data_IF_818697425057
#
_entry.id   IF_818697425057
#
_cell.length_a   1.000
_cell.length_b   1.000
_cell.length_c   1.000
_cell.angle_alpha   90.00
_cell.angle_beta   90.00
_cell.angle_gamma   90.00
#
_symmetry.space_group_name_H-M   'P 1'
#
loop_
_entity.id
_entity.type
_entity.pdbx_description
1 polymer ?
#
# COMPACT_ATOMS: atom_id res chain seq x y z
N UNK A 1 18.88 -7.72 -19.62
CA UNK A 1 18.73 -6.27 -19.44
C UNK A 1 18.22 -5.55 -20.55
N UNK A 2 17.20 -6.70 -21.25
CA UNK A 2 16.04 -6.04 -22.24
C UNK A 2 14.33 -5.55 -22.20
N UNK A 3 14.09 -6.31 -21.20
CA UNK A 3 13.11 -6.44 -20.95
C UNK A 3 12.08 -4.37 -20.20
N UNK A 4 12.93 -4.08 -20.03
CA UNK A 4 12.94 -2.62 -19.67
C UNK A 4 12.43 -1.80 -21.39
N UNK A 5 12.79 -2.48 -22.33
CA UNK A 5 12.57 -1.61 -23.73
C UNK A 5 11.30 -2.10 -24.57
N UNK A 6 10.81 -2.75 -24.06
CA UNK A 6 9.53 -3.32 -24.60
C UNK A 6 8.47 -3.31 -24.50
N UNK A 7 8.67 -2.71 -22.83
CA UNK A 7 7.06 -2.00 -22.01
C UNK A 7 6.12 -0.74 -23.10
N UNK A 8 5.51 -0.46 -23.05
CA UNK A 8 4.60 0.83 -22.99
C UNK A 8 4.93 2.21 -22.17
N UNK A 9 5.31 3.72 -22.72
CA UNK A 9 5.50 4.15 -22.06
C UNK A 9 4.34 4.63 -20.48
N UNK A 10 3.20 3.94 -20.69
CA UNK A 10 2.31 4.06 -19.37
C UNK A 10 2.81 2.98 -18.21
N UNK A 11 3.22 1.61 -18.97
CA UNK A 11 4.28 0.82 -17.98
C UNK A 11 5.35 1.45 -17.29
N UNK A 12 6.15 1.91 -17.93
CA UNK A 12 7.52 2.54 -17.51
C UNK A 12 7.05 3.41 -16.51
N UNK A 13 6.11 4.41 -16.50
CA UNK A 13 5.41 5.79 -15.85
C UNK A 13 4.91 5.09 -14.76
N UNK A 14 3.94 3.64 -14.66
CA UNK A 14 3.86 2.97 -13.66
C UNK A 14 4.82 2.40 -12.72
N UNK A 15 6.16 1.73 -12.96
CA UNK A 15 7.57 1.11 -12.44
C UNK A 15 8.36 2.66 -11.53
N UNK A 16 8.02 3.38 -12.68
CA UNK A 16 9.13 4.49 -11.66
C UNK A 16 7.86 5.52 -10.74
N UNK A 17 6.65 5.60 -10.75
CA UNK A 17 5.63 6.29 -9.81
C UNK A 17 5.66 5.52 -8.60
N UNK A 18 5.59 3.40 -8.62
CA UNK A 18 5.30 2.43 -7.88
C UNK A 18 6.90 2.73 -7.14
N UNK A 19 7.86 2.98 -7.38
CA UNK A 19 9.41 3.11 -6.46
C UNK A 19 9.31 4.34 -6.10
N UNK A 20 8.81 4.97 -6.77
CA UNK A 20 8.93 7.10 -6.18
C UNK A 20 8.07 6.43 -4.64
N UNK A 21 7.16 5.73 -4.63
CA UNK A 21 6.09 6.04 -3.36
C UNK A 21 6.59 4.70 -2.63
N UNK A 22 6.82 3.91 -2.87
CA UNK A 22 7.25 2.03 -2.02
C UNK A 22 8.50 2.36 -1.64
N UNK A 23 9.67 3.18 -2.18
CA UNK A 23 10.98 3.22 -1.53
C UNK A 23 10.51 4.51 -0.23
N UNK A 24 10.19 5.52 -0.42
CA UNK A 24 9.39 6.77 0.98
C UNK A 24 8.99 5.40 1.70
N UNK A 25 8.36 4.50 1.63
CA UNK A 25 6.95 4.06 2.58
C UNK A 25 8.04 2.82 3.55
N UNK A 26 9.12 2.08 2.21
CA UNK A 26 9.59 1.06 3.28
C UNK A 26 10.61 2.05 4.34
N UNK A 27 11.45 2.70 3.77
CA UNK A 27 12.47 3.72 4.14
C UNK A 27 11.79 4.56 5.64
N UNK A 28 10.51 5.00 5.53
CA UNK A 28 10.02 5.40 7.05
C UNK A 28 9.30 4.25 7.89
N UNK A 29 9.58 3.01 7.35
CA UNK A 29 9.03 1.92 8.02
C UNK A 29 10.00 1.28 8.91
N UNK A 30 11.40 1.24 7.77
CA UNK A 30 12.23 0.77 8.42
C UNK A 30 13.09 1.87 9.56
N UNK A 31 13.08 3.15 9.44
CA UNK A 31 12.91 4.04 10.43
C UNK A 31 12.36 4.14 12.00
N UNK A 32 11.02 3.67 11.49
CA UNK A 32 10.37 3.10 12.82
C UNK A 32 10.69 1.90 13.49
N UNK A 33 11.28 0.94 13.07
CA UNK A 33 11.47 -0.73 13.63
C UNK A 33 12.98 -0.28 14.25
N UNK A 34 13.64 0.83 13.56
CA UNK A 34 15.17 1.25 14.24
C UNK A 34 15.13 2.32 15.57
N UNK A 35 13.70 2.79 15.71
CA UNK A 35 12.99 3.47 17.01
C UNK A 35 13.42 5.11 16.75
N UNK A 36 13.41 5.46 15.51
CA UNK A 36 13.64 6.68 14.89
C UNK A 36 12.52 7.66 15.49
N UNK A 37 11.26 7.02 15.95
CA UNK A 37 10.25 7.85 16.29
C UNK A 37 9.65 7.45 17.76
N UNK A 38 10.39 6.84 18.29
CA UNK A 38 9.57 6.05 19.67
C UNK A 38 9.27 7.29 20.49
N UNK A 39 10.34 8.54 20.87
CA UNK A 39 9.25 9.45 21.15
C UNK A 39 8.56 10.54 20.74
N UNK A 40 7.86 10.00 19.90
CA UNK A 40 6.60 10.70 19.44
C UNK A 40 5.74 9.71 19.70
N UNK A 41 5.65 8.54 19.68
CA UNK A 41 4.27 7.82 19.72
C UNK A 41 3.71 7.76 20.72
N UNK A 42 2.10 7.54 20.93
CA UNK A 42 1.08 8.47 21.81
C UNK A 42 0.68 10.23 21.92
N UNK A 43 2.23 10.50 21.51
CA UNK A 43 1.21 12.28 21.71
C UNK A 43 1.13 12.39 19.95
N UNK A 44 0.41 14.21 19.92
CA UNK A 44 -0.39 14.35 19.12
C UNK A 44 0.53 14.18 17.62
N UNK A 45 1.74 14.28 17.66
CA UNK A 45 2.82 14.20 16.58
C UNK A 45 2.76 13.30 15.73
N UNK A 46 2.58 12.11 16.77
CA UNK A 46 2.58 10.17 15.97
C UNK A 46 1.10 10.72 14.43
N UNK A 47 0.27 11.02 14.58
CA UNK A 47 -0.79 11.93 13.82
C UNK A 47 0.47 11.91 12.42
N UNK A 48 1.58 12.70 12.33
CA UNK A 48 1.97 13.78 11.51
C UNK A 48 3.25 11.94 10.80
N UNK A 49 3.39 11.41 11.80
CA UNK A 49 3.71 10.11 11.51
C UNK A 49 3.24 9.05 10.36
N UNK A 50 1.67 8.37 11.00
CA UNK A 50 0.45 8.04 10.66
C UNK A 50 0.13 8.36 9.19
N UNK A 51 0.27 10.11 8.97
CA UNK A 51 -0.02 10.25 7.73
C UNK A 51 1.20 10.15 6.59
N UNK A 52 2.53 10.50 7.23
CA UNK A 52 3.41 10.09 6.48
C UNK A 52 3.83 8.85 6.19
N UNK A 53 3.23 7.53 6.89
CA UNK A 53 3.27 6.14 6.31
C UNK A 53 1.89 6.19 5.32
N UNK A 54 1.26 6.23 5.49
CA UNK A 54 0.09 6.67 4.49
C UNK A 54 -0.44 7.01 3.72
N UNK A 55 0.51 8.56 3.22
CA UNK A 55 0.54 9.03 1.87
C UNK A 55 1.55 8.06 0.84
N UNK A 56 2.37 7.46 1.20
CA UNK A 56 2.72 6.86 -0.36
C UNK A 56 2.45 5.76 -0.30
N UNK A 57 1.21 4.77 0.28
CA UNK A 57 0.26 4.14 0.10
C UNK A 57 -0.90 4.72 -0.45
N UNK A 58 -1.40 6.06 -0.58
CA UNK A 58 -2.11 6.68 -1.44
C UNK A 58 -1.92 6.78 -2.88
N UNK A 59 -0.24 7.15 -3.03
CA UNK A 59 0.49 7.49 -4.02
C UNK A 59 0.91 6.14 -4.61
N UNK A 60 0.69 5.08 -4.35
CA UNK A 60 1.10 3.37 -5.04
C UNK A 60 -0.33 3.48 -5.34
N UNK A 61 -1.97 3.66 -4.84
CA UNK A 61 -2.76 3.49 -5.76
C UNK A 61 -3.14 3.87 -6.63
N UNK A 62 -2.51 5.40 -6.60
CA UNK A 62 -2.83 6.41 -7.85
C UNK A 62 -2.32 6.10 -9.09
N UNK A 63 -0.57 5.44 -8.36
CA UNK A 63 -0.24 4.93 -9.97
C UNK A 63 -0.30 3.87 -10.56
N UNK A 64 -1.40 2.84 -10.11
CA UNK A 64 -2.05 1.68 -10.15
C UNK A 64 -3.56 2.12 -11.26
N UNK A 65 -4.18 3.44 -10.79
CA UNK A 65 -5.18 3.65 -11.43
C UNK A 65 -5.00 4.34 -12.32
N UNK A 66 -4.08 5.34 -12.74
CA UNK A 66 -3.39 5.74 -13.58
C UNK A 66 -2.58 4.65 -14.81
N UNK A 67 -2.27 3.66 -14.53
CA UNK A 67 -2.04 2.50 -15.29
C UNK A 67 -3.42 1.95 -15.78
N UNK A 68 -4.49 1.71 -15.27
CA UNK A 68 -5.55 1.13 -15.70
C UNK A 68 -6.33 2.08 -16.51
N UNK A 69 -6.40 3.58 -16.38
CA UNK A 69 -7.13 4.59 -17.25
C UNK A 69 -6.26 3.94 -18.84
N UNK A 70 -5.02 3.78 -18.86
CA UNK A 70 -3.86 3.83 -20.10
C UNK A 70 -4.11 2.47 -20.49
N UNK A 71 -4.56 1.52 -20.02
CA UNK A 71 -4.83 -0.06 -20.50
C UNK A 71 -6.24 -0.22 -20.83
N UNK A 72 -6.03 -1.24 -22.07
CA UNK A 72 -7.52 -1.47 -22.74
C UNK A 72 -8.92 -1.91 -21.63
N UNK A 73 -9.87 -1.70 -22.46
CA UNK A 73 -10.88 -2.14 -21.65
C UNK A 73 -11.41 -4.00 -20.76
N UNK A 74 -10.31 -4.53 -21.22
CA UNK A 74 -10.29 -5.92 -20.57
C UNK A 74 -9.48 -6.50 -19.52
N UNK A 75 -8.00 -5.73 -19.51
CA UNK A 75 -7.08 -5.29 -18.82
C UNK A 75 -7.70 -4.44 -17.38
N UNK A 76 -8.65 -3.12 -18.07
CA UNK A 76 -8.86 -2.79 -16.38
C UNK A 76 -9.79 -3.30 -16.01
N UNK A 77 -11.13 -4.08 -16.74
CA UNK A 77 -12.26 -4.87 -15.76
C UNK A 77 -11.83 -5.71 -15.04
N UNK A 78 -10.52 -6.83 -15.56
CA UNK A 78 -9.78 -7.91 -14.88
C UNK A 78 -8.93 -7.31 -13.57
N UNK A 79 -8.34 -5.66 -13.83
CA UNK A 79 -7.68 -5.11 -12.84
C UNK A 79 -8.77 -4.94 -11.67
N UNK A 80 -9.74 -4.09 -12.16
CA UNK A 80 -10.78 -3.72 -11.06
C UNK A 80 -11.50 -5.11 -10.67
N UNK A 81 -11.77 -6.26 -11.07
CA UNK A 81 -11.81 -7.43 -10.51
C UNK A 81 -11.24 -7.92 -9.44
N UNK A 82 -9.74 -8.01 -9.74
CA UNK A 82 -8.58 -7.81 -8.49
C UNK A 82 -8.71 -7.24 -7.46
N UNK A 83 -8.79 -6.20 -7.58
CA UNK A 83 -8.98 -4.80 -6.50
C UNK A 83 -10.14 -5.46 -5.57
N UNK A 84 -10.95 -5.45 -6.13
CA UNK A 84 -12.73 -5.84 -5.64
C UNK A 84 -12.48 -7.14 -4.34
N UNK A 85 -11.87 -8.25 -5.29
CA UNK A 85 -11.46 -9.40 -4.29
C UNK A 85 -10.08 -9.32 -3.46
N UNK A 86 -9.59 -8.77 -4.02
CA UNK A 86 -8.17 -8.11 -2.71
C UNK A 86 -8.79 -7.22 -1.56
N UNK A 87 -9.33 -6.28 -1.99
CA UNK A 87 -10.48 -5.23 -0.48
C UNK A 87 -11.03 -6.63 0.02
N UNK A 88 -12.04 -7.11 -0.51
CA UNK A 88 -12.84 -7.86 0.19
C UNK A 88 -12.29 -8.63 0.99
N UNK A 89 -10.73 -10.03 0.91
CA UNK A 89 -10.54 -10.82 1.68
C UNK A 89 -9.76 -9.98 2.48
N UNK A 90 -9.02 -8.67 2.09
CA UNK A 90 -8.50 -7.76 3.53
C UNK A 90 -9.23 -7.44 4.09
N UNK A 91 -10.52 -7.01 4.15
CA UNK A 91 -11.58 -6.70 5.39
C UNK A 91 -12.20 -7.78 6.00
N UNK A 92 -12.48 -8.87 5.24
CA UNK A 92 -12.84 -10.58 5.52
C UNK A 92 -11.92 -10.38 7.17
N UNK A 93 -10.42 -10.54 6.75
CA UNK A 93 -9.19 -11.40 7.03
C UNK A 93 -9.20 -10.37 8.62
N UNK A 94 -9.19 -9.09 8.19
CA UNK A 94 -8.72 -7.75 9.05
C UNK A 94 -10.29 -8.12 10.77
N UNK A 95 -11.26 -8.14 9.90
CA UNK A 95 -12.40 -8.20 10.21
C UNK A 95 -12.54 -9.24 11.57
N UNK A 96 -11.99 -10.52 10.99
CA UNK A 96 -11.70 -12.04 11.49
C UNK A 96 -11.01 -12.08 12.45
N UNK A 97 -9.82 -11.00 12.31
CA UNK A 97 -8.88 -10.81 13.60
C UNK A 97 -9.08 -10.07 14.77
N UNK A 98 -9.59 -8.99 14.20
CA UNK A 98 -10.36 -7.91 15.00
C UNK A 98 -11.30 -8.58 16.25
N UNK A 99 -11.85 -9.36 15.66
CA UNK A 99 -13.33 -9.92 15.82
C UNK A 99 -12.48 -11.15 17.17
N UNK A 100 -11.32 -11.34 16.53
CA UNK A 100 -10.84 -12.76 17.36
C UNK A 100 -9.75 -12.44 18.57
N UNK A 101 -9.00 -11.12 18.13
CA UNK A 101 -9.08 -10.25 19.67
C UNK A 101 -10.33 -10.03 20.81
N UNK A 102 -11.13 -9.57 20.32
CA UNK A 102 -12.62 -8.92 21.05
C UNK A 102 -12.80 -10.46 21.45
N UNK A 103 -13.21 -11.16 21.07
CA UNK A 103 -14.14 -12.15 21.84
C UNK A 103 -13.18 -13.42 21.98
N UNK A 104 -12.01 -14.32 21.72
CA UNK A 104 -11.35 -15.46 21.63
C UNK A 104 -9.99 -15.04 22.39
N UNK A 105 -9.66 -13.52 22.55
CA UNK A 105 -8.59 -13.61 22.79
C UNK A 105 -7.14 -13.57 22.55
N UNK A 106 -7.60 -13.24 21.13
CA UNK A 106 -6.48 -14.06 20.35
C UNK A 106 -5.45 -13.10 20.36
N UNK A 107 -3.70 -13.24 20.11
CA UNK A 107 -2.94 -11.90 20.63
C UNK A 107 -3.01 -11.49 19.66
N UNK A 108 -2.43 -10.03 20.21
CA UNK A 108 -2.55 -8.46 19.51
C UNK A 108 -1.50 -8.49 18.65
N UNK A 109 -1.79 -8.34 17.19
CA UNK A 109 -0.49 -8.30 16.30
C UNK A 109 0.18 -6.84 16.34
N UNK A 110 1.18 -6.48 15.95
CA UNK A 110 2.26 -5.34 16.92
C UNK A 110 2.38 -4.67 15.71
#
# INVERSE_FOLDING_TARGET
MSRWSEGTEADRKYVVRTMAFTIPYVAVNVAAIFGVFDQIIGKPAAWVLAAAVAAPIVGWIWAILSLMQASDEFVRALMAKRFIVSAGLAMAIASFWGFGESYANAPHLP
#
